data_IF_852909264164
#
_entry.id   IF_852909264164
#
_cell.length_a   1.000
_cell.length_b   1.000
_cell.length_c   1.000
_cell.angle_alpha   90.00
_cell.angle_beta   90.00
_cell.angle_gamma   90.00
#
_symmetry.space_group_name_H-M   'P 1'
#
loop_
_entity.id
_entity.type
_entity.pdbx_description
1 polymer ?
#
# COMPACT_ATOMS: atom_id res chain seq x y z
N UNK A 1 13.36 -11.86 -3.03
CA UNK A 1 13.89 -9.94 -2.48
C UNK A 1 12.33 -9.70 -2.58
N UNK A 2 11.90 -9.57 -3.47
CA UNK A 2 10.07 -9.40 -3.70
C UNK A 2 9.30 -9.82 -2.66
N UNK A 3 8.96 -10.72 -2.16
CA UNK A 3 7.96 -11.60 -1.54
C UNK A 3 8.17 -11.12 -0.30
N UNK A 4 9.28 -11.11 0.24
CA UNK A 4 10.08 -9.90 1.88
C UNK A 4 9.83 -8.74 1.54
N UNK A 5 9.81 -8.11 0.10
CA UNK A 5 9.35 -6.65 0.59
C UNK A 5 8.05 -6.33 0.75
N UNK A 6 7.07 -7.39 -0.49
CA UNK A 6 5.81 -7.47 0.07
C UNK A 6 4.98 -7.55 2.36
N UNK A 7 5.92 -8.39 2.42
CA UNK A 7 5.81 -9.09 3.82
C UNK A 7 5.92 -7.64 4.64
N UNK A 8 6.71 -6.63 4.07
CA UNK A 8 7.34 -5.48 5.34
C UNK A 8 6.42 -4.41 5.11
N UNK A 9 5.47 -4.74 3.85
CA UNK A 9 4.07 -3.36 3.89
C UNK A 9 3.79 -3.46 4.79
N UNK A 10 3.59 -2.02 5.77
CA UNK A 10 2.93 -2.07 6.95
C UNK A 10 1.31 -1.76 6.54
N UNK A 11 0.51 -2.15 7.36
CA UNK A 11 -0.62 -1.45 6.94
C UNK A 11 -1.00 -0.49 7.57
N UNK A 12 -1.58 0.44 6.83
CA UNK A 12 -2.11 1.65 8.11
C UNK A 12 -3.45 1.38 8.66
N UNK A 13 -3.55 2.27 9.90
CA UNK A 13 -5.11 2.93 10.21
C UNK A 13 -6.05 4.09 9.69
N UNK A 14 -7.04 4.48 10.13
CA UNK A 14 -7.39 5.25 9.77
C UNK A 14 -6.91 6.48 10.75
N UNK A 15 -6.73 6.11 11.47
CA UNK A 15 -5.81 7.33 12.57
C UNK A 15 -5.08 8.31 11.47
N UNK A 16 -3.69 6.72 11.31
CA UNK A 16 -2.25 7.04 10.21
C UNK A 16 -2.83 7.70 8.95
N UNK A 17 -4.17 7.60 8.42
CA UNK A 17 -4.59 8.38 7.11
C UNK A 17 -4.89 9.27 7.35
N UNK A 18 -5.61 10.34 8.28
CA UNK A 18 -6.16 11.09 9.18
C UNK A 18 -4.75 12.22 8.91
N UNK A 19 -4.02 11.62 9.66
CA UNK A 19 -2.77 12.11 10.30
C UNK A 19 -1.67 12.62 8.78
N UNK A 20 -1.76 11.85 7.66
CA UNK A 20 -1.57 12.82 6.33
C UNK A 20 -1.50 13.79 6.01
N UNK A 21 -2.58 14.20 5.99
CA UNK A 21 -3.23 15.71 5.93
C UNK A 21 -4.14 15.80 4.23
N UNK A 22 -3.72 16.69 3.37
CA UNK A 22 -4.16 16.70 2.24
C UNK A 22 -4.27 15.95 1.17
N UNK A 23 -2.85 15.15 0.94
CA UNK A 23 -3.10 13.60 -0.18
C UNK A 23 -3.81 12.66 0.33
N UNK A 24 -5.35 12.37 0.50
CA UNK A 24 -5.91 11.15 0.92
C UNK A 24 -6.34 10.63 -0.54
N UNK A 25 -5.96 10.32 -1.06
CA UNK A 25 -6.01 9.61 -2.11
C UNK A 25 -4.79 8.50 -3.04
N UNK A 26 -4.99 7.03 -2.71
CA UNK A 26 -4.12 6.74 -3.73
C UNK A 26 -4.06 7.50 -5.10
N UNK A 27 -2.50 7.83 -5.37
CA UNK A 27 -1.90 7.95 -6.52
C UNK A 27 -2.39 7.23 -7.77
N UNK A 28 -2.38 6.04 -7.52
CA UNK A 28 -2.58 4.89 -9.04
C UNK A 28 -4.04 4.57 -9.33
N UNK A 29 -4.99 4.20 -8.30
CA UNK A 29 -6.56 4.15 -8.66
C UNK A 29 -7.12 5.29 -8.33
N UNK A 30 -6.20 6.35 -7.92
CA UNK A 30 -7.64 7.49 -6.91
C UNK A 30 -9.07 7.35 -6.07
N UNK A 31 -8.92 6.01 -5.68
CA UNK A 31 -9.90 5.86 -4.73
C UNK A 31 -8.92 6.47 -3.29
N UNK A 32 -9.90 7.02 -2.27
CA UNK A 32 -9.30 7.37 -1.37
C UNK A 32 -9.48 6.55 -0.01
N UNK A 33 -7.97 7.12 0.53
CA UNK A 33 -7.64 5.85 1.54
C UNK A 33 -8.47 5.57 2.68
N UNK A 34 -9.63 6.49 2.99
CA UNK A 34 -10.60 5.98 3.56
C UNK A 34 -11.92 4.47 3.11
N UNK A 35 -11.91 5.10 2.04
CA UNK A 35 -12.78 4.06 1.56
C UNK A 35 -12.29 2.69 0.96
N UNK A 36 -10.92 2.53 0.76
CA UNK A 36 -9.90 1.63 0.99
C UNK A 36 -9.63 0.62 2.10
N UNK A 37 -10.37 1.56 3.26
CA UNK A 37 -10.06 1.23 4.49
C UNK A 37 -11.53 0.18 5.18
N UNK A 38 -12.48 0.94 4.66
CA UNK A 38 -13.80 0.45 4.65
C UNK A 38 -14.11 -0.67 3.84
N UNK A 39 -13.21 -0.72 2.69
CA UNK A 39 -13.30 -2.16 1.77
C UNK A 39 -13.06 -3.20 2.40
N UNK A 40 -11.86 -2.98 3.16
CA UNK A 40 -10.84 -3.67 4.03
C UNK A 40 -11.50 -4.26 5.39
N UNK A 41 -12.57 -3.52 6.21
CA UNK A 41 -13.05 -3.58 7.14
C UNK A 41 -14.65 -4.53 6.71
N UNK A 42 -15.01 -3.93 5.36
CA UNK A 42 -16.36 -5.03 4.82
C UNK A 42 -15.65 -6.05 4.56
N UNK A 43 -14.78 -6.57 3.81
CA UNK A 43 -14.33 -7.88 3.12
C UNK A 43 -13.82 -8.80 3.93
N UNK A 44 -12.97 -8.04 5.10
CA UNK A 44 -12.87 -8.71 6.47
C UNK A 44 -14.52 -9.11 7.55
N UNK A 45 -15.35 -8.35 7.32
CA UNK A 45 -16.55 -9.21 8.26
C UNK A 45 -17.12 -9.41 7.61
N UNK A 46 -17.28 -9.99 6.59
CA UNK A 46 -18.48 -10.69 5.83
C UNK A 46 -17.34 -12.17 5.15
N UNK A 47 -16.04 -12.31 5.73
CA UNK A 47 -15.21 -13.68 5.13
C UNK A 47 -15.26 -13.90 4.11
N UNK A 48 -14.99 -12.61 3.02
CA UNK A 48 -15.07 -12.76 1.63
C UNK A 48 -13.91 -13.27 0.96
N UNK A 49 -13.97 -15.09 0.55
CA UNK A 49 -13.02 -14.96 -0.47
C UNK A 49 -12.55 -14.53 -1.45
N UNK A 50 -13.35 -13.61 -1.87
CA UNK A 50 -13.04 -12.82 -3.56
C UNK A 50 -12.01 -12.26 -3.50
N UNK A 51 -11.63 -11.66 -2.40
CA UNK A 51 -10.51 -10.47 -1.84
C UNK A 51 -9.14 -11.30 -0.94
N UNK A 52 -8.15 -11.21 -1.71
CA UNK A 52 -7.06 -11.78 -0.96
C UNK A 52 -6.61 -10.74 0.01
N UNK A 53 -6.65 -10.55 1.33
CA UNK A 53 -6.46 -10.04 2.45
C UNK A 53 -5.07 -9.28 2.31
N UNK A 54 -3.95 -9.72 1.77
CA UNK A 54 -3.07 -9.00 1.49
C UNK A 54 -2.95 -7.70 0.70
N UNK A 55 -4.18 -8.31 -0.42
CA UNK A 55 -4.36 -6.68 -1.29
C UNK A 55 -5.31 -5.47 -0.80
N UNK A 56 -5.54 -5.93 0.63
CA UNK A 56 -6.98 -4.96 0.77
C UNK A 56 -6.11 -4.06 1.66
N UNK A 57 -6.59 -2.77 1.85
CA UNK A 57 -6.42 -1.77 2.53
C UNK A 57 -5.31 -0.71 2.22
N UNK A 58 -4.54 0.30 3.04
CA UNK A 58 -3.47 0.91 2.69
C UNK A 58 -2.04 0.81 3.45
N UNK A 59 -0.97 1.23 2.39
CA UNK A 59 0.46 0.68 2.78
C UNK A 59 0.91 1.85 2.35
N UNK A 60 2.35 2.32 3.64
CA UNK A 60 3.38 3.17 3.28
C UNK A 60 4.50 2.32 2.94
N UNK A 61 5.67 2.96 2.02
CA UNK A 61 7.34 3.06 1.91
C UNK A 61 7.73 3.62 3.27
N UNK A 62 8.21 2.32 4.12
CA UNK A 62 8.36 2.84 5.09
C UNK A 62 9.97 2.53 5.52
N UNK A 63 10.53 2.08 4.42
CA UNK A 63 12.11 1.60 5.04
C UNK A 63 13.11 2.64 5.03
N UNK A 64 14.36 2.48 5.68
CA UNK A 64 14.82 3.54 5.52
C UNK A 64 15.19 4.05 4.28
N UNK A 65 15.98 3.77 3.53
CA UNK A 65 16.02 3.61 2.06
C UNK A 65 14.93 4.09 1.04
N UNK A 66 13.39 3.99 1.63
CA UNK A 66 12.34 4.00 0.96
C UNK A 66 11.67 6.13 0.96
N UNK A 67 10.62 6.35 0.07
CA UNK A 67 10.66 7.65 0.06
C UNK A 67 9.31 7.71 1.17
N UNK A 68 8.84 6.94 1.56
CA UNK A 68 7.29 7.35 2.83
C UNK A 68 6.03 7.54 1.83
N UNK A 69 5.85 7.12 0.46
CA UNK A 69 5.37 7.56 0.08
C UNK A 69 3.76 6.28 0.20
N UNK A 70 2.40 6.49 0.22
CA UNK A 70 1.62 5.90 0.26
C UNK A 70 0.70 5.37 -0.60
N UNK A 71 -0.06 4.56 -0.88
CA UNK A 71 -0.73 3.79 -2.10
C UNK A 71 -1.45 2.48 -1.23
N UNK A 72 -2.64 2.17 -2.02
CA UNK A 72 -3.68 1.08 -1.49
C UNK A 72 -2.40 -0.08 -2.07
N UNK A 73 -2.86 -1.42 -1.09
CA UNK A 73 -2.04 -2.63 -0.93
C UNK A 73 -2.29 -3.05 -2.24
N UNK A 74 -2.99 -3.25 -3.04
CA UNK A 74 -3.25 -3.91 -4.37
C UNK A 74 -2.58 -3.11 -5.07
N UNK A 75 -2.51 -1.98 -5.58
CA UNK A 75 -1.45 -1.17 -6.75
C UNK A 75 0.26 -1.25 -6.45
N UNK A 76 0.52 -0.95 -5.17
CA UNK A 76 1.95 -1.17 -5.06
C UNK A 76 2.38 -3.03 -5.02
N UNK A 77 1.54 -3.55 -4.33
CA UNK A 77 1.84 -5.16 -4.34
C UNK A 77 1.86 -5.50 -5.80
N UNK A 78 0.83 -5.17 -6.61
CA UNK A 78 0.96 -5.52 -8.06
C UNK A 78 2.01 -5.09 -8.78
N UNK A 79 2.28 -3.65 -8.95
CA UNK A 79 3.29 -3.11 -9.01
C UNK A 79 4.70 -3.62 -8.65
N UNK A 80 4.95 -4.00 -7.37
CA UNK A 80 6.08 -4.62 -7.11
C UNK A 80 5.93 -6.40 -7.93
N UNK A 81 5.14 -7.26 -8.05
CA UNK A 81 4.79 -8.42 -8.45
C UNK A 81 5.70 -8.29 -9.94
N UNK A 82 5.01 -7.35 -10.48
CA UNK A 82 5.25 -7.29 -11.81
C UNK A 82 7.10 -6.89 -12.69
N UNK A 83 7.71 -7.01 -11.51
CA UNK A 83 8.93 -6.59 -11.53
C UNK A 83 9.35 -5.58 -11.09
N UNK A 84 8.65 -4.05 -11.02
CA UNK A 84 9.24 -2.27 -10.63
C UNK A 84 9.88 -2.81 -9.50
N UNK A 85 10.89 -2.24 -9.48
CA UNK A 85 11.93 -1.56 -8.70
C UNK A 85 11.85 -0.49 -7.94
N UNK A 86 11.23 0.21 -8.15
CA UNK A 86 11.30 1.62 -8.22
C UNK A 86 9.42 1.97 -7.36
N UNK A 87 9.82 3.43 -6.96
CA UNK A 87 8.56 4.31 -6.32
C UNK A 87 7.60 4.78 -7.56
N UNK A 88 6.70 4.01 -7.74
CA UNK A 88 5.95 5.13 -9.19
C UNK A 88 5.31 6.24 -8.67
N UNK A 89 5.86 7.14 -8.17
CA UNK A 89 5.75 8.56 -7.81
C UNK A 89 7.00 9.07 -8.02
N UNK A 90 8.02 8.99 -7.35
CA UNK A 90 9.27 9.57 -6.95
C UNK A 90 10.69 8.31 -7.71
N UNK A 91 10.25 7.45 -7.85
CA UNK A 91 11.15 6.61 -8.61
C UNK A 91 12.65 6.02 -7.84
N UNK A 92 12.41 6.54 -6.78
CA UNK A 92 13.57 5.82 -5.29
C UNK A 92 13.14 4.47 -5.05
N UNK A 93 14.22 3.81 -5.04
CA UNK A 93 14.16 2.09 -4.91
C UNK A 93 13.67 1.77 -3.94
N UNK A 94 12.88 0.79 -3.86
CA UNK A 94 12.24 0.04 -3.64
C UNK A 94 12.82 -1.39 -2.73
N UNK A 95 13.71 -1.89 -3.21
CA UNK A 95 15.01 -2.40 -2.98
C UNK A 95 16.02 -2.01 -2.01
N UNK A 96 16.63 -2.25 -1.07
CA UNK A 96 18.02 -1.92 -0.72
C UNK A 96 18.63 -1.47 -1.54
N UNK A 97 19.62 -0.60 -1.97
CA UNK A 97 20.69 -0.77 -3.23
C UNK A 97 21.68 -1.18 -1.80
N UNK A 98 22.32 -2.03 -2.72
CA UNK A 98 23.69 -2.98 -1.55
C UNK A 98 24.67 -1.57 -2.24
#
# INVERSE_FOLDING_TARGET
QIRTLLDRLPRLTEAQIKALGDNDCCPICLTSFLALLAEEEMALAMDSPAHSPVNLGVTRLNEPWQCGHVFCRKDISTWIRDGHDSCPLCRQPLVRPD
#
